data_IF_511270933389
#
_entry.id   IF_511270933389
#
_cell.length_a   1.000
_cell.length_b   1.000
_cell.length_c   1.000
_cell.angle_alpha   90.00
_cell.angle_beta   90.00
_cell.angle_gamma   90.00
#
_symmetry.space_group_name_H-M   'P 1'
#
loop_
_entity.id
_entity.type
_entity.pdbx_description
1 polymer ?
#
# COMPACT_ATOMS: atom_id res chain seq x y z
N UNK A 1 45.81 15.99 -7.67
CA UNK A 1 44.88 15.89 -8.15
C UNK A 1 44.49 14.84 -8.50
N UNK A 2 43.78 13.92 -7.95
CA UNK A 2 42.91 12.56 -8.76
C UNK A 2 41.63 12.53 -9.08
N UNK A 3 41.44 12.13 -10.36
CA UNK A 3 39.97 12.04 -10.92
C UNK A 3 39.22 11.46 -10.34
N UNK A 4 38.15 12.22 -9.69
CA UNK A 4 37.11 11.27 -9.07
C UNK A 4 36.26 10.31 -10.30
N UNK A 5 36.67 9.17 -10.52
CA UNK A 5 35.85 7.96 -10.94
C UNK A 5 34.57 7.86 -10.25
N UNK A 6 34.14 7.45 -10.89
CA UNK A 6 32.30 7.12 -11.22
C UNK A 6 32.39 6.14 -9.35
N UNK A 7 31.81 6.72 -8.35
CA UNK A 7 31.41 5.71 -7.37
C UNK A 7 30.19 4.95 -7.70
N UNK A 8 30.60 4.20 -7.46
CA UNK A 8 29.30 2.73 -7.02
C UNK A 8 28.91 3.11 -5.88
N UNK A 9 27.56 3.26 -5.39
CA UNK A 9 26.94 3.35 -4.15
C UNK A 9 25.61 2.39 -4.37
N UNK A 10 25.74 1.24 -3.29
CA UNK A 10 24.52 0.86 -2.63
C UNK A 10 24.43 0.51 -1.18
N UNK A 11 23.13 0.89 -0.64
CA UNK A 11 22.69 0.52 0.65
C UNK A 11 22.29 -0.73 1.28
N UNK A 12 22.59 -1.35 1.98
CA UNK A 12 21.92 -2.25 2.58
C UNK A 12 20.72 -1.91 3.80
N UNK A 13 19.83 -1.97 3.74
CA UNK A 13 18.18 -1.54 5.01
C UNK A 13 18.28 -3.15 6.10
N UNK A 14 18.26 -3.03 7.06
CA UNK A 14 17.44 -4.10 7.75
C UNK A 14 15.91 -3.46 8.39
N UNK A 15 15.21 -4.72 8.44
CA UNK A 15 13.78 -4.60 8.77
C UNK A 15 13.82 -4.33 10.45
N UNK A 16 14.40 -4.85 10.70
CA UNK A 16 15.08 -5.00 12.25
C UNK A 16 16.23 -4.85 12.68
N UNK A 17 16.50 -3.78 13.88
CA UNK A 17 18.48 -3.34 14.04
C UNK A 17 19.21 -4.92 14.23
N UNK A 18 20.03 -4.99 13.71
CA UNK A 18 20.67 -6.39 13.69
C UNK A 18 22.51 -5.78 13.95
N UNK A 19 22.84 -6.55 14.77
CA UNK A 19 24.55 -6.33 14.94
C UNK A 19 25.21 -7.72 14.33
N UNK A 20 24.71 -8.97 13.89
CA UNK A 20 24.73 -10.25 13.64
C UNK A 20 25.94 -9.81 12.60
N UNK A 21 27.15 -10.08 12.80
CA UNK A 21 27.87 -9.92 11.39
C UNK A 21 27.90 -10.49 10.29
N UNK A 22 27.32 -12.21 10.36
CA UNK A 22 27.29 -12.81 9.25
C UNK A 22 26.13 -12.48 8.34
N UNK A 23 25.02 -12.37 8.80
CA UNK A 23 23.75 -11.92 8.40
C UNK A 23 23.83 -10.35 7.70
N UNK A 24 25.06 -9.13 8.25
CA UNK A 24 25.29 -8.61 7.65
C UNK A 24 26.25 -8.23 6.26
N UNK A 25 27.48 -9.37 6.45
CA UNK A 25 28.70 -9.87 5.69
C UNK A 25 27.32 -10.41 4.36
N UNK A 26 26.20 -11.35 4.38
CA UNK A 26 25.43 -12.06 3.85
C UNK A 26 24.85 -10.69 2.69
N UNK A 27 24.15 -10.02 2.80
CA UNK A 27 23.48 -8.96 2.69
C UNK A 27 24.29 -7.61 1.80
N UNK A 28 25.48 -8.18 2.32
CA UNK A 28 26.49 -6.53 1.60
C UNK A 28 26.84 -7.47 0.77
N UNK A 29 27.56 -8.85 0.62
CA UNK A 29 27.68 -9.48 -0.44
C UNK A 29 26.32 -9.64 -1.42
N UNK A 30 24.74 -10.47 -1.27
CA UNK A 30 23.98 -9.92 -2.10
C UNK A 30 24.17 -8.56 -3.06
N UNK A 31 24.57 -7.75 -2.29
CA UNK A 31 24.28 -6.23 -3.00
C UNK A 31 25.37 -6.35 -4.26
N UNK A 32 26.72 -6.84 -3.35
CA UNK A 32 27.91 -6.15 -4.30
C UNK A 32 27.66 -7.39 -5.32
N UNK A 33 27.08 -8.57 -5.61
CA UNK A 33 27.18 -9.51 -6.99
C UNK A 33 26.62 -8.11 -7.85
N UNK A 34 25.61 -7.78 -7.51
CA UNK A 34 24.53 -7.35 -8.26
C UNK A 34 25.49 -5.36 -8.54
N UNK A 35 25.76 -5.03 -7.82
CA UNK A 35 26.68 -3.90 -8.00
C UNK A 35 27.94 -3.56 -9.18
N UNK A 36 28.77 -4.85 -8.63
CA UNK A 36 29.57 -5.60 -9.15
C UNK A 36 29.71 -5.33 -10.90
N UNK A 37 28.14 -6.02 -11.36
CA UNK A 37 28.51 -5.99 -13.07
C UNK A 37 27.97 -4.97 -14.11
N UNK A 38 27.89 -3.96 -13.01
CA UNK A 38 27.86 -1.93 -12.95
C UNK A 38 29.34 -1.57 -13.27
N UNK A 39 30.37 -2.13 -12.61
CA UNK A 39 31.65 -1.44 -11.85
C UNK A 39 32.73 -2.04 -13.98
N UNK A 40 32.67 -0.84 -14.42
CA UNK A 40 33.73 -1.37 -16.00
C UNK A 40 35.13 -0.70 -15.33
N UNK A 41 35.33 -0.27 -14.32
CA UNK A 41 36.94 0.16 -13.73
C UNK A 41 37.11 -0.74 -12.30
N UNK A 42 38.59 -0.78 -12.12
CA UNK A 42 39.75 -1.16 -11.03
C UNK A 42 38.83 -0.55 -9.60
N UNK A 43 38.65 -0.65 -8.46
CA UNK A 43 38.58 0.01 -7.53
C UNK A 43 40.06 0.40 -6.65
N UNK A 44 39.50 1.53 -6.47
CA UNK A 44 40.90 1.95 -5.47
C UNK A 44 40.68 2.21 -4.34
N UNK A 45 39.32 2.47 -3.86
CA UNK A 45 38.95 2.56 -2.35
C UNK A 45 37.10 1.50 -2.34
N UNK A 46 36.80 1.26 -1.22
CA UNK A 46 35.82 1.03 -0.49
C UNK A 46 35.68 2.06 1.08
N UNK A 47 34.19 2.68 1.25
CA UNK A 47 34.09 2.98 2.64
C UNK A 47 32.25 2.39 3.08
N UNK A 48 32.30 1.73 3.91
CA UNK A 48 31.48 1.58 4.80
C UNK A 48 31.02 2.29 5.91
N UNK A 49 29.95 3.15 5.77
CA UNK A 49 29.64 3.68 6.78
C UNK A 49 27.77 3.20 7.34
N UNK A 50 27.42 3.57 8.69
CA UNK A 50 26.29 3.15 9.32
C UNK A 50 25.49 4.76 9.03
N UNK A 51 24.21 4.32 7.97
CA UNK A 51 23.44 5.54 7.66
C UNK A 51 22.49 5.63 9.05
N UNK A 52 21.82 4.50 9.28
CA UNK A 52 20.63 4.93 10.52
C UNK A 52 21.30 3.76 11.86
N UNK A 53 21.23 3.74 13.53
CA UNK A 53 21.63 3.15 14.23
C UNK A 53 20.19 3.08 14.89
N UNK A 54 19.80 2.16 16.04
CA UNK A 54 18.84 2.01 16.71
C UNK A 54 18.95 1.17 17.63
N UNK A 55 18.36 1.05 18.95
CA UNK A 55 18.54 0.04 20.10
C UNK A 55 18.40 -1.44 19.56
N UNK A 56 18.66 -2.39 20.03
CA UNK A 56 18.69 -3.83 19.41
C UNK A 56 17.84 -4.21 20.61
N UNK A 57 16.71 -5.27 20.25
CA UNK A 57 15.87 -5.49 20.69
C UNK A 57 16.35 -7.03 21.29
N UNK A 58 16.39 -7.59 22.66
CA UNK A 58 17.03 -8.65 23.05
C UNK A 58 15.95 -9.63 23.51
N UNK A 59 15.46 -10.58 22.82
CA UNK A 59 14.47 -11.61 23.28
C UNK A 59 15.31 -12.44 23.19
N UNK A 60 14.86 -13.27 24.53
CA UNK A 60 15.15 -14.31 25.36
C UNK A 60 14.28 -15.43 23.89
N UNK A 61 15.32 -16.43 23.70
CA UNK A 61 15.03 -17.49 23.34
C UNK A 61 14.18 -18.68 23.85
N UNK A 62 13.85 -19.28 23.28
CA UNK A 62 13.03 -20.59 24.27
C UNK A 62 13.54 -21.66 24.36
N UNK A 63 14.22 -21.89 25.58
CA UNK A 63 14.99 -23.47 25.52
C UNK A 63 14.56 -24.22 24.68
N UNK A 64 13.72 -25.05 24.67
CA UNK A 64 13.23 -25.87 23.93
C UNK A 64 12.37 -25.15 22.12
N UNK A 65 12.72 -25.73 21.48
CA UNK A 65 12.32 -24.70 19.89
C UNK A 65 11.10 -24.90 19.95
N UNK A 66 10.33 -23.52 19.74
CA UNK A 66 9.28 -23.76 19.26
C UNK A 66 8.47 -24.06 17.92
N UNK A 67 7.80 -25.60 18.17
CA UNK A 67 7.65 -26.57 17.16
C UNK A 67 6.41 -25.79 16.79
N UNK A 68 6.56 -24.81 15.62
CA UNK A 68 5.56 -24.37 14.74
C UNK A 68 5.52 -22.73 13.93
N UNK A 69 6.26 -21.92 14.72
CA UNK A 69 5.87 -20.48 14.42
C UNK A 69 7.61 -20.03 14.18
N UNK A 70 7.45 -19.47 12.78
CA UNK A 70 8.65 -18.88 12.45
C UNK A 70 8.63 -17.53 13.32
N UNK A 71 9.27 -17.48 14.07
CA UNK A 71 9.83 -16.35 15.01
C UNK A 71 9.79 -14.55 14.50
N UNK A 72 9.88 -14.24 15.23
CA UNK A 72 9.74 -12.62 14.89
C UNK A 72 11.27 -12.31 14.02
N UNK A 73 12.35 -13.02 14.11
CA UNK A 73 13.59 -12.93 14.18
C UNK A 73 13.39 -13.42 12.21
N UNK A 74 13.59 -14.88 12.05
CA UNK A 74 13.29 -15.57 10.98
C UNK A 74 12.97 -14.84 9.86
N UNK A 75 11.64 -13.84 10.34
CA UNK A 75 10.71 -13.33 9.27
C UNK A 75 11.74 -11.63 9.25
N UNK A 76 12.40 -11.32 9.86
CA UNK A 76 13.30 -10.14 9.36
C UNK A 76 14.64 -10.59 8.58
N UNK A 77 15.21 -11.65 8.96
CA UNK A 77 15.93 -12.20 8.13
C UNK A 77 15.46 -12.56 6.45
N UNK A 78 14.41 -13.30 6.72
CA UNK A 78 13.71 -13.13 5.34
C UNK A 78 13.64 -11.84 4.71
N UNK A 79 13.08 -10.94 5.33
CA UNK A 79 12.71 -9.54 4.73
C UNK A 79 14.18 -8.92 4.53
N UNK A 80 14.83 -9.13 4.79
CA UNK A 80 16.22 -8.27 4.58
C UNK A 80 16.70 -8.91 3.64
N UNK A 81 16.56 -10.41 2.86
CA UNK A 81 17.27 -11.02 1.90
C UNK A 81 16.56 -10.89 1.09
N UNK A 82 15.35 -10.78 1.06
CA UNK A 82 14.65 -10.64 0.26
C UNK A 82 14.44 -9.60 -0.45
N UNK A 83 14.34 -8.01 0.10
CA UNK A 83 14.69 -6.59 -0.21
C UNK A 83 16.21 -6.38 -0.88
N UNK A 84 17.10 -6.72 0.04
CA UNK A 84 18.40 -7.03 -0.93
C UNK A 84 18.74 -7.57 -2.19
N UNK A 85 17.54 -9.09 -2.41
CA UNK A 85 18.11 -9.66 -4.05
C UNK A 85 17.36 -8.77 -4.54
N UNK A 86 15.90 -8.42 -4.13
CA UNK A 86 14.83 -7.89 -5.20
C UNK A 86 15.21 -6.61 -5.14
N UNK A 87 15.83 -5.84 -4.65
CA UNK A 87 15.58 -4.61 -4.27
C UNK A 87 14.45 -3.84 -3.10
N UNK A 88 14.63 -2.91 -2.64
CA UNK A 88 14.14 -2.27 -1.51
C UNK A 88 12.61 -2.14 -1.83
N UNK A 89 12.48 -1.64 -3.39
CA UNK A 89 11.25 -0.71 -4.07
C UNK A 89 10.31 -2.27 -4.18
N UNK A 90 10.64 -3.22 -4.18
CA UNK A 90 10.00 -4.87 -4.45
C UNK A 90 9.44 -5.34 -3.58
N UNK A 91 9.78 -4.65 -2.32
CA UNK A 91 9.55 -5.73 -0.37
C UNK A 91 8.71 -4.23 0.11
N UNK A 92 7.24 -4.53 -0.19
CA UNK A 92 6.54 -3.33 -0.02
C UNK A 92 5.37 -3.99 0.69
N UNK A 93 4.81 -3.13 1.84
CA UNK A 93 3.54 -3.08 3.02
C UNK A 93 2.80 -1.68 2.30
N UNK A 94 1.37 -1.83 2.04
CA UNK A 94 0.35 -1.14 2.02
C UNK A 94 0.22 -0.58 3.59
N UNK A 95 0.44 0.92 3.25
CA UNK A 95 0.34 1.54 4.14
C UNK A 95 -1.20 2.77 4.15
N UNK A 96 -2.17 2.65 4.99
CA UNK A 96 -3.14 3.67 4.71
C UNK A 96 -2.89 4.95 5.21
N UNK A 97 -3.30 6.07 4.52
CA UNK A 97 -3.01 7.02 4.20
C UNK A 97 -4.57 7.79 4.50
N UNK A 98 -5.17 9.12 5.39
CA UNK A 98 -6.42 9.37 5.76
C UNK A 98 -6.40 10.05 4.85
N UNK A 99 -6.51 9.98 3.62
CA UNK A 99 -7.12 10.79 2.24
C UNK A 99 -8.61 10.06 1.63
N UNK A 100 -9.45 10.92 1.30
CA UNK A 100 -10.85 10.59 1.43
C UNK A 100 -10.83 9.90 -0.25
N UNK A 101 -9.90 10.53 -1.25
CA UNK A 101 -9.90 9.54 -2.70
C UNK A 101 -9.67 8.58 -2.44
N UNK A 102 -10.03 7.41 -3.00
CA UNK A 102 -9.77 5.77 -2.91
C UNK A 102 -8.32 5.57 -3.97
N UNK A 103 -8.02 6.62 -4.90
CA UNK A 103 -6.76 6.09 -5.26
C UNK A 103 -5.68 6.72 -4.10
N UNK A 104 -5.68 7.85 -3.81
CA UNK A 104 -4.75 8.40 -2.61
C UNK A 104 -4.84 7.71 -0.93
N UNK A 105 -6.02 6.88 -0.68
CA UNK A 105 -6.61 6.80 0.54
C UNK A 105 -5.46 5.55 1.20
N UNK A 106 -4.08 5.05 0.22
CA UNK A 106 -3.23 4.18 0.42
C UNK A 106 -1.64 4.52 0.21
N UNK A 107 -0.58 3.87 0.03
CA UNK A 107 0.32 3.90 -0.80
C UNK A 107 1.46 2.43 -0.30
N UNK A 108 1.94 2.38 -1.12
CA UNK A 108 3.42 1.33 -0.69
C UNK A 108 4.40 2.02 0.12
N UNK A 109 5.00 1.20 1.17
CA UNK A 109 6.47 1.63 2.07
C UNK A 109 7.25 0.50 1.70
N UNK A 110 8.25 0.41 1.17
CA UNK A 110 9.45 -0.32 1.74
C UNK A 110 9.23 -0.89 3.08
N UNK A 111 9.58 -1.98 3.01
CA UNK A 111 9.94 -2.55 4.57
C UNK A 111 11.57 -2.36 5.49
N UNK A 112 12.12 -2.13 4.32
CA UNK A 112 13.53 -2.17 4.88
C UNK A 112 13.57 -0.35 4.74
N UNK A 113 14.72 0.08 5.71
CA UNK A 113 15.22 1.44 5.38
C UNK A 113 14.19 2.73 5.39
N UNK A 114 13.29 2.09 5.56
CA UNK A 114 12.40 3.38 6.69
C UNK A 114 12.84 3.81 7.93
N UNK A 115 13.45 5.03 7.76
CA UNK A 115 13.17 5.37 9.63
C UNK A 115 12.01 4.98 9.69
N UNK A 116 11.45 3.98 10.48
CA UNK A 116 10.34 3.64 11.65
C UNK A 116 10.82 5.08 12.61
N UNK A 117 10.34 6.32 11.82
CA UNK A 117 9.53 7.37 13.26
C UNK A 117 8.37 6.38 13.60
N UNK A 118 9.37 6.45 15.30
CA UNK A 118 8.28 5.78 16.37
C UNK A 118 7.47 7.06 16.18
N UNK A 119 6.16 6.56 16.25
CA UNK A 119 5.21 7.94 16.38
C UNK A 119 5.83 8.39 17.76
N UNK A 120 6.17 9.93 17.90
CA UNK A 120 6.32 10.93 19.18
C UNK A 120 5.97 9.91 20.26
N UNK A 121 6.69 9.39 21.54
CA UNK A 121 6.20 9.18 22.56
C UNK A 121 5.97 10.21 23.55
N UNK A 122 4.65 10.71 23.26
CA UNK A 122 4.21 11.69 24.35
C UNK A 122 2.52 12.01 24.26
N UNK A 123 2.13 11.89 22.67
CA UNK A 123 0.06 12.20 23.16
C UNK A 123 -0.12 11.11 23.88
N UNK A 124 -0.48 11.87 24.72
CA UNK A 124 -1.52 10.91 26.18
C UNK A 124 -2.35 9.68 25.17
N UNK A 125 -2.31 8.36 25.86
CA UNK A 125 -3.53 7.70 24.70
C UNK A 125 -5.05 8.25 25.70
N UNK A 126 -5.13 8.95 25.06
CA UNK A 126 -6.65 8.80 24.69
C UNK A 126 -7.32 7.65 24.08
N UNK A 127 -7.58 7.09 24.96
CA UNK A 127 -8.66 5.72 24.07
C UNK A 127 -9.08 6.07 22.87
N UNK A 128 -8.42 5.52 22.28
CA UNK A 128 -8.43 5.84 21.02
C UNK A 128 -10.05 4.98 20.60
N UNK A 129 -11.34 6.00 20.59
CA UNK A 129 -12.49 5.10 20.50
C UNK A 129 -12.38 4.37 19.37
N UNK A 130 -12.50 3.36 19.00
CA UNK A 130 -12.80 2.59 18.06
C UNK A 130 -13.25 3.02 17.35
N UNK A 131 -13.42 3.73 16.41
CA UNK A 131 -14.58 3.80 15.03
C UNK A 131 -14.79 2.22 14.78
N UNK A 132 -15.25 1.51 15.67
CA UNK A 132 -15.24 -0.22 15.22
C UNK A 132 -15.90 0.25 13.83
N UNK A 133 -15.60 0.04 12.73
CA UNK A 133 -15.96 -0.35 11.38
C UNK A 133 -17.14 -0.98 11.45
N UNK A 134 -18.76 -0.11 12.02
CA UNK A 134 -19.79 -0.30 12.48
C UNK A 134 -19.70 -2.27 12.56
N UNK A 135 -19.91 -2.38 13.87
CA UNK A 135 -20.13 -3.16 14.51
C UNK A 135 -21.54 -3.56 14.74
N UNK A 136 -22.38 -3.71 13.24
CA UNK A 136 -23.42 -4.42 13.56
C UNK A 136 -23.46 -6.00 13.79
N UNK A 137 -23.61 -6.50 14.91
CA UNK A 137 -23.36 -7.90 14.95
C UNK A 137 -24.09 -8.85 14.49
N UNK A 138 -24.87 -8.37 13.24
CA UNK A 138 -25.78 -9.18 12.61
C UNK A 138 -25.80 -8.75 11.26
N UNK A 139 -24.89 -8.19 10.38
CA UNK A 139 -24.89 -8.01 9.13
C UNK A 139 -23.98 -8.67 8.37
N UNK A 140 -24.16 -9.87 7.44
CA UNK A 140 -23.33 -10.70 6.96
C UNK A 140 -23.32 -9.93 5.35
N UNK A 141 -22.36 -8.89 5.89
CA UNK A 141 -21.44 -8.51 4.47
C UNK A 141 -22.37 -6.83 4.09
N UNK A 142 -21.41 -6.11 3.36
CA UNK A 142 -20.25 -5.26 4.26
C UNK A 142 -20.03 -3.98 3.38
N UNK A 143 -18.96 -3.81 4.16
CA UNK A 143 -17.65 -2.43 3.36
C UNK A 143 -18.37 -1.56 2.77
N UNK A 144 -18.16 -0.44 3.15
CA UNK A 144 -18.67 1.14 2.23
C UNK A 144 -17.75 1.32 1.41
N UNK A 145 -16.45 0.79 0.96
CA UNK A 145 -15.60 0.42 -0.27
C UNK A 145 -15.23 -0.34 -0.30
N UNK A 146 -14.99 -0.81 -1.51
CA UNK A 146 -14.42 -2.32 -2.23
C UNK A 146 -13.37 -2.21 -1.66
N UNK A 147 -12.43 -4.03 -1.55
CA UNK A 147 -11.26 -4.05 -1.52
C UNK A 147 -10.13 -3.90 -2.96
N UNK A 148 -11.18 -4.43 -3.67
CA UNK A 148 -10.63 -4.34 -5.52
C UNK A 148 -11.01 -3.28 -5.97
N UNK A 149 -9.95 -2.78 -6.30
CA UNK A 149 -10.23 -1.06 -7.45
C UNK A 149 -9.50 -1.39 -8.91
N UNK A 150 -10.10 -0.92 -9.65
CA UNK A 150 -9.57 -0.25 -10.69
C UNK A 150 -8.36 0.35 -11.02
N UNK A 151 -7.20 0.21 -11.67
CA UNK A 151 -5.87 1.14 -11.42
C UNK A 151 -6.51 2.50 -11.95
N UNK A 152 -7.28 2.98 -12.92
CA UNK A 152 -8.07 3.80 -13.55
C UNK A 152 -9.49 3.45 -13.36
N UNK A 153 -10.27 4.61 -13.10
CA UNK A 153 -12.05 4.60 -13.09
C UNK A 153 -12.27 4.35 -14.64
N UNK A 154 -12.72 3.43 -15.25
CA UNK A 154 -13.53 2.49 -16.71
C UNK A 154 -14.58 3.03 -16.88
N UNK A 155 -14.63 3.94 -17.81
CA UNK A 155 -15.76 4.79 -18.02
C UNK A 155 -16.93 4.28 -18.63
N UNK A 156 -18.29 4.38 -18.21
CA UNK A 156 -19.31 3.39 -18.41
C UNK A 156 -20.75 4.29 -19.49
N UNK A 157 -20.75 3.33 -20.31
CA UNK A 157 -22.43 3.51 -20.60
C UNK A 157 -23.15 3.19 -19.57
N UNK A 158 -24.25 4.29 -19.73
CA UNK A 158 -25.56 3.90 -18.96
C UNK A 158 -27.32 4.12 -19.36
N UNK A 159 -27.76 3.30 -18.56
CA UNK A 159 -29.29 3.90 -18.66
C UNK A 159 -29.94 4.54 -17.92
N UNK A 160 -30.50 5.58 -18.03
CA UNK A 160 -30.90 5.93 -16.29
C UNK A 160 -32.58 6.40 -16.89
N UNK A 161 -33.05 6.66 -15.68
CA UNK A 161 -35.03 7.17 -15.96
C UNK A 161 -34.81 8.87 -15.51
N UNK A 162 -33.89 8.79 -14.92
CA UNK A 162 -33.40 10.71 -14.34
C UNK A 162 -32.47 11.04 -14.80
N UNK A 163 -32.00 12.33 -14.91
CA UNK A 163 -30.53 12.95 -15.43
C UNK A 163 -29.81 13.20 -14.63
N UNK A 164 -30.59 13.12 -12.76
CA UNK A 164 -29.73 12.57 -12.31
C UNK A 164 -28.97 12.20 -10.80
N UNK A 165 -30.26 10.92 -11.29
CA UNK A 165 -30.52 9.71 -10.82
C UNK A 165 -29.09 8.65 -10.85
N UNK A 166 -29.05 7.77 -10.10
CA UNK A 166 -28.39 6.26 -10.14
C UNK A 166 -28.94 5.72 -12.13
N UNK A 167 -28.23 5.18 -12.37
CA UNK A 167 -28.32 4.69 -13.52
C UNK A 167 -29.46 2.95 -13.21
N UNK A 168 -30.43 2.79 -13.87
CA UNK A 168 -30.72 1.44 -14.22
C UNK A 168 -30.07 0.17 -14.89
N UNK A 169 -29.06 1.08 -15.29
CA UNK A 169 -28.04 -0.56 -16.32
C UNK A 169 -26.83 0.41 -17.20
N UNK A 170 -25.97 -0.65 -16.90
CA UNK A 170 -24.59 0.06 -17.23
C UNK A 170 -23.94 -1.12 -18.08
N UNK A 171 -23.05 -1.17 -18.99
CA UNK A 171 -21.81 -1.63 -19.85
C UNK A 171 -20.70 -1.52 -19.44
N UNK A 172 -20.17 -3.18 -19.50
CA UNK A 172 -18.68 -3.07 -18.16
C UNK A 172 -18.41 -4.58 -19.14
N UNK A 173 -16.89 -4.19 -19.82
CA UNK A 173 -16.26 -4.70 -20.40
C UNK A 173 -17.54 -5.37 -21.78
N UNK A 174 -17.79 -4.90 -22.10
CA UNK A 174 -19.07 -5.81 -22.92
C UNK A 174 -19.93 -6.79 -22.68
N UNK A 175 -20.24 -6.31 -21.03
CA UNK A 175 -21.16 -6.91 -20.71
C UNK A 175 -22.43 -6.05 -20.04
N UNK A 176 -23.59 -6.61 -20.00
CA UNK A 176 -24.65 -5.82 -19.56
C UNK A 176 -25.23 -5.77 -18.42
N UNK A 177 -25.41 -4.67 -17.58
CA UNK A 177 -25.61 -5.43 -16.01
C UNK A 177 -26.66 -4.52 -15.80
N UNK A 178 -28.14 -5.21 -14.95
CA UNK A 178 -28.96 -4.37 -14.73
C UNK A 178 -29.39 -4.39 -13.31
N UNK A 179 -29.05 -2.99 -12.63
CA UNK A 179 -29.10 -2.86 -11.20
C UNK A 179 -30.42 -2.94 -10.79
N UNK A 180 -30.59 -3.47 -9.28
CA UNK A 180 -31.88 -3.81 -8.41
C UNK A 180 -31.91 -3.24 -7.51
N UNK A 181 -30.47 -2.73 -7.32
CA UNK A 181 -31.16 -1.55 -5.62
C UNK A 181 -29.28 -1.10 -5.69
N UNK A 182 -29.40 0.22 -5.35
CA UNK A 182 -28.63 1.42 -5.04
C UNK A 182 -28.38 1.71 -3.44
N UNK A 183 -27.14 2.24 -3.00
CA UNK A 183 -26.94 2.89 -2.19
C UNK A 183 -25.80 4.37 -2.40
N UNK A 184 -25.97 4.99 -1.78
CA UNK A 184 -25.53 6.40 -1.88
C UNK A 184 -26.53 7.55 -1.65
N UNK A 185 -25.51 8.70 -2.39
CA UNK A 185 -23.96 9.14 -3.13
C UNK A 185 -23.29 8.99 -1.57
N UNK A 186 -22.18 8.51 -1.39
CA UNK A 186 -21.27 9.20 -0.85
C UNK A 186 -20.35 10.20 -1.69
N UNK A 187 -20.06 11.66 -1.46
CA UNK A 187 -19.92 12.22 -1.83
C UNK A 187 -18.14 12.41 -1.59
N UNK A 188 -17.57 12.64 -3.31
CA UNK A 188 -15.93 13.04 -2.77
C UNK A 188 -15.34 14.10 -3.29
N UNK A 189 -15.24 14.97 -2.63
CA UNK A 189 -14.47 15.95 -3.32
C UNK A 189 -13.33 16.64 -2.87
N UNK A 190 -13.23 16.96 -3.31
CA UNK A 190 -11.16 17.34 -3.36
C UNK A 190 -11.15 19.17 -3.28
N UNK A 191 -10.24 19.54 -2.20
CA UNK A 191 -9.72 21.37 -1.89
C UNK A 191 -9.34 21.54 -3.24
N UNK A 192 -9.31 23.07 -3.14
CA UNK A 192 -8.99 24.16 -4.54
C UNK A 192 -7.19 23.91 -4.12
N UNK A 193 -6.97 23.84 -3.28
CA UNK A 193 -5.40 23.83 -2.99
C UNK A 193 -4.45 22.66 -3.57
N UNK A 194 -5.85 21.47 -4.02
CA UNK A 194 -4.85 20.28 -4.64
C UNK A 194 -4.40 20.43 -5.85
N UNK A 195 -4.44 21.58 -7.00
CA UNK A 195 -4.99 21.59 -8.96
C UNK A 195 -5.73 21.05 -8.92
N UNK A 196 -6.16 19.91 -9.92
CA UNK A 196 -7.28 19.04 -10.40
C UNK A 196 -8.36 19.10 -9.22
N UNK A 197 -9.12 20.17 -9.50
CA UNK A 197 -10.40 19.70 -8.46
C UNK A 197 -11.38 18.14 -8.56
N UNK A 198 -11.15 16.84 -7.68
CA UNK A 198 -12.24 15.72 -8.28
C UNK A 198 -13.75 16.41 -7.53
N UNK A 199 -14.54 16.08 -8.46
CA UNK A 199 -16.34 16.30 -7.32
C UNK A 199 -16.94 14.86 -7.83
N UNK A 200 -17.33 13.74 -7.27
CA UNK A 200 -17.77 12.50 -7.37
C UNK A 200 -18.32 12.46 -6.70
N UNK A 201 -19.77 11.52 -6.98
CA UNK A 201 -21.09 10.95 -6.04
C UNK A 201 -20.41 9.38 -6.54
N UNK A 202 -20.48 8.76 -5.39
CA UNK A 202 -19.48 7.50 -5.35
C UNK A 202 -21.56 6.50 -5.11
N UNK A 203 -21.81 5.58 -5.85
CA UNK A 203 -22.62 4.68 -5.75
C UNK A 203 -22.19 3.25 -5.35
N UNK A 204 -22.93 2.54 -4.30
CA UNK A 204 -22.92 1.27 -4.48
C UNK A 204 -24.06 0.41 -4.86
N UNK A 205 -24.00 -0.39 -5.94
CA UNK A 205 -25.10 -0.87 -6.66
C UNK A 205 -25.04 -2.48 -6.60
N UNK A 206 -26.03 -2.88 -6.56
CA UNK A 206 -26.17 -4.19 -6.68
C UNK A 206 -27.03 -4.65 -7.59
N UNK A 207 -26.78 -5.61 -9.05
CA UNK A 207 -27.24 -5.98 -9.64
C UNK A 207 -27.83 -7.23 -9.79
N UNK A 208 -28.86 -7.37 -10.73
CA UNK A 208 -29.95 -8.66 -10.82
C UNK A 208 -29.13 -10.08 -10.40
N UNK A 209 -28.26 -10.14 -11.04
CA UNK A 209 -27.28 -11.07 -10.97
C UNK A 209 -26.19 -11.43 -9.70
N UNK A 210 -26.81 -10.47 -8.35
CA UNK A 210 -26.44 -10.81 -6.97
C UNK A 210 -25.06 -9.82 -7.02
N UNK A 211 -24.67 -9.39 -8.17
CA UNK A 211 -22.66 -8.32 -8.05
C UNK A 211 -23.10 -7.42 -7.62
N UNK A 212 -22.11 -7.11 -6.96
CA UNK A 212 -21.88 -5.72 -6.09
C UNK A 212 -21.06 -5.02 -6.77
N UNK A 213 -21.21 -3.57 -7.69
CA UNK A 213 -20.24 -2.46 -8.05
C UNK A 213 -20.21 -1.22 -7.40
N UNK A 214 -18.95 -0.54 -7.31
CA UNK A 214 -18.54 1.08 -6.97
C UNK A 214 -18.46 1.76 -7.86
N UNK A 215 -19.37 2.65 -8.59
CA UNK A 215 -19.33 3.16 -9.74
C UNK A 215 -19.60 4.93 -8.96
N UNK A 216 -19.22 5.69 -9.83
CA UNK A 216 -19.54 7.15 -9.79
C UNK A 216 -19.69 8.22 -10.73
N UNK A 217 -20.46 8.76 -10.27
CA UNK A 217 -21.06 10.19 -11.33
C UNK A 217 -20.06 10.93 -10.94
N UNK A 218 -19.04 11.68 -12.24
CA UNK A 218 -18.24 12.76 -12.02
C UNK A 218 -19.00 14.12 -12.10
N UNK A 219 -18.74 14.88 -11.53
CA UNK A 219 -20.19 16.26 -11.78
C UNK A 219 -19.53 16.64 -12.46
N UNK A 220 -18.48 17.06 -12.63
CA UNK A 220 -18.17 18.51 -13.85
C UNK A 220 -18.44 17.81 -15.14
N UNK A 221 -18.41 16.63 -15.54
CA UNK A 221 -19.65 16.31 -16.96
C UNK A 221 -19.85 15.29 -16.91
N UNK A 222 -21.05 14.98 -15.67
CA UNK A 222 -21.93 13.68 -15.57
C UNK A 222 -21.53 12.68 -16.26
N UNK A 223 -20.85 12.51 -16.20
CA UNK A 223 -20.29 10.91 -16.86
C UNK A 223 -20.53 9.99 -15.48
N UNK A 224 -20.35 8.93 -15.51
CA UNK A 224 -20.37 7.90 -15.33
C UNK A 224 -19.04 6.90 -15.13
N UNK A 225 -18.10 6.14 -14.04
CA UNK A 225 -17.52 5.33 -13.98
C UNK A 225 -17.24 3.63 -13.43
N UNK A 226 -17.15 3.18 -13.54
CA UNK A 226 -16.92 1.86 -12.63
C UNK A 226 -15.43 1.89 -12.15
N UNK A 227 -15.17 2.36 -10.48
CA UNK A 227 -14.28 1.93 -9.93
C UNK A 227 -13.64 0.58 -9.03
N UNK A 228 -14.64 -0.19 -8.98
CA UNK A 228 -14.08 -1.46 -8.20
C UNK A 228 -15.47 -2.10 -8.10
N UNK A 229 -15.07 -3.59 -7.77
CA UNK A 229 -16.27 -4.41 -7.17
C UNK A 229 -16.16 -4.73 -6.37
N UNK A 230 -16.96 -5.70 -5.36
CA UNK A 230 -17.22 -6.22 -3.69
C UNK A 230 -17.20 -7.63 -4.13
N UNK A 231 -16.04 -8.37 -4.08
CA UNK A 231 -15.93 -9.74 -4.26
C UNK A 231 -16.16 -10.74 -3.22
#
# INVERSE_FOLDING_TARGET
>A
RGETGKAGEFTVGLYRPSAAPRHLAELIEMQWETAQRKLAEPIASLRLSVTVAAPLELEQQELFGDRGQYGPRQTAILVDRLSSRLGRGSVVRPRLLPEAQPELAWRYEPWVGGAQRRPASSAKKRPAQRQTFSQCGSCKWPLTRPLSLAQRPVLLEVVSMAPHGPPLAFSLFGQQHRIERTWGPERIQTGWWRGRSVRRDYYRVETITGRWFWLFRQLTDGRWYFHGAFD
#
